data_IF_287129138117
#
_entry.id   IF_287129138117
#
_cell.length_a   1.000
_cell.length_b   1.000
_cell.length_c   1.000
_cell.angle_alpha   90.00
_cell.angle_beta   90.00
_cell.angle_gamma   90.00
#
_symmetry.space_group_name_H-M   'P 1'
#
loop_
_entity.id
_entity.type
_entity.pdbx_description
1 polymer ?
#
# COMPACT_ATOMS: atom_id res chain seq x y z
N UNK A 1 3.36 -41.77 5.10
CA UNK A 1 3.87 -41.91 6.07
C UNK A 1 5.05 -41.20 6.61
N UNK A 2 4.48 -40.51 7.29
CA UNK A 2 5.21 -38.58 7.49
C UNK A 2 5.37 -39.38 9.18
N UNK A 3 6.06 -39.78 9.71
CA UNK A 3 7.27 -39.65 11.33
C UNK A 3 6.95 -38.83 11.37
N UNK A 4 6.26 -38.57 12.93
CA UNK A 4 6.15 -37.71 13.88
C UNK A 4 7.39 -38.02 14.83
N UNK A 5 8.53 -37.77 14.91
CA UNK A 5 9.31 -38.01 15.79
C UNK A 5 9.31 -37.52 16.96
N UNK A 6 8.22 -38.15 17.79
CA UNK A 6 7.57 -37.48 18.96
C UNK A 6 9.23 -37.65 20.25
N UNK A 7 10.05 -36.45 20.31
CA UNK A 7 10.74 -35.79 21.53
C UNK A 7 9.97 -35.58 22.51
N UNK A 8 9.38 -36.48 23.33
CA UNK A 8 8.41 -36.50 24.95
C UNK A 8 9.18 -36.54 25.91
N UNK A 9 10.42 -36.21 26.42
CA UNK A 9 11.94 -36.33 26.63
C UNK A 9 13.58 -35.30 27.39
N UNK A 10 12.66 -34.64 27.61
CA UNK A 10 13.27 -33.21 28.21
C UNK A 10 13.00 -32.49 28.63
N UNK A 11 11.73 -32.57 29.93
CA UNK A 11 10.90 -31.45 30.77
C UNK A 11 11.37 -30.34 32.07
N UNK A 12 13.29 -30.80 32.01
CA UNK A 12 13.60 -30.38 33.04
C UNK A 12 14.86 -29.40 32.13
N UNK A 13 14.98 -29.15 31.17
CA UNK A 13 16.54 -28.04 30.35
C UNK A 13 15.36 -27.02 30.59
N UNK A 14 16.27 -25.87 30.54
CA UNK A 14 15.89 -24.14 30.94
C UNK A 14 15.62 -24.09 29.26
N UNK A 15 14.77 -24.01 28.58
CA UNK A 15 14.33 -23.74 27.08
C UNK A 15 14.71 -22.71 26.63
N UNK A 16 16.49 -22.70 26.50
CA UNK A 16 17.22 -21.91 25.31
C UNK A 16 16.80 -21.48 23.65
N UNK A 17 16.65 -20.23 23.95
CA UNK A 17 16.04 -20.07 22.90
C UNK A 17 17.09 -19.17 22.06
N UNK A 18 17.64 -19.23 20.71
CA UNK A 18 18.50 -18.33 20.06
C UNK A 18 17.78 -17.34 19.54
N UNK A 19 19.20 -16.10 19.38
CA UNK A 19 18.74 -14.49 19.38
C UNK A 19 17.76 -14.45 18.26
N UNK A 20 17.92 -15.45 17.35
CA UNK A 20 16.59 -15.25 15.96
C UNK A 20 15.19 -15.72 16.27
N UNK A 21 15.13 -16.66 17.45
CA UNK A 21 13.74 -17.10 17.89
C UNK A 21 13.03 -16.23 19.37
N UNK A 22 14.08 -15.39 20.22
CA UNK A 22 13.52 -14.54 20.49
C UNK A 22 13.22 -13.22 19.98
N UNK A 23 13.57 -12.81 19.05
CA UNK A 23 13.52 -11.74 17.99
C UNK A 23 12.24 -11.90 17.68
N UNK A 24 11.86 -13.07 16.34
CA UNK A 24 11.01 -13.48 16.18
C UNK A 24 9.48 -13.57 17.13
N UNK A 25 9.48 -14.37 18.50
CA UNK A 25 8.72 -14.29 19.68
C UNK A 25 8.70 -12.99 19.89
N UNK A 26 9.29 -11.99 20.19
CA UNK A 26 9.35 -10.55 20.65
C UNK A 26 8.41 -9.90 20.11
N UNK A 27 8.74 -9.57 18.49
CA UNK A 27 8.48 -9.22 17.18
C UNK A 27 6.80 -9.75 16.95
N UNK A 28 6.41 -10.94 17.20
CA UNK A 28 5.12 -11.53 17.21
C UNK A 28 4.04 -11.48 18.44
N UNK A 29 4.94 -11.08 19.71
CA UNK A 29 4.23 -10.84 20.51
C UNK A 29 3.50 -9.41 20.34
N UNK A 30 4.49 -8.79 20.43
CA UNK A 30 4.57 -6.73 20.32
C UNK A 30 3.06 -6.92 19.04
N UNK A 31 2.94 -7.50 18.10
CA UNK A 31 2.16 -7.45 17.12
C UNK A 31 0.63 -7.75 17.18
N UNK A 32 0.63 -8.38 18.63
CA UNK A 32 -0.54 -8.95 18.90
C UNK A 32 -1.23 -8.13 20.35
N UNK A 33 -0.27 -7.32 21.10
CA UNK A 33 -0.30 -7.03 21.77
C UNK A 33 -1.03 -4.97 21.41
N UNK A 34 -0.78 -4.84 20.53
CA UNK A 34 -1.40 -3.42 19.89
C UNK A 34 -2.59 -3.75 19.17
N UNK A 35 -3.39 -4.27 19.41
CA UNK A 35 -4.95 -4.63 18.86
C UNK A 35 -5.31 -3.41 18.25
N UNK A 36 -5.98 -2.92 17.10
CA UNK A 36 -6.51 -1.52 16.82
C UNK A 36 -6.00 -0.92 16.40
N UNK A 37 -4.61 -0.20 16.70
CA UNK A 37 -3.83 1.07 16.16
C UNK A 37 -3.86 0.36 14.56
N UNK A 38 -3.97 1.54 13.69
CA UNK A 38 -3.52 1.16 12.03
C UNK A 38 -2.64 1.45 12.08
N UNK A 39 -1.91 0.14 12.23
CA UNK A 39 -0.24 0.28 11.19
C UNK A 39 1.09 1.10 11.51
N UNK A 40 0.83 1.82 12.31
CA UNK A 40 2.00 1.95 12.92
C UNK A 40 2.12 3.05 14.49
N UNK A 41 3.48 3.39 14.88
CA UNK A 41 3.53 3.68 16.16
C UNK A 41 3.51 5.48 16.02
N UNK A 42 2.71 5.94 16.72
CA UNK A 42 2.47 7.45 16.55
C UNK A 42 3.84 8.16 16.72
N UNK A 43 4.03 9.35 16.53
CA UNK A 43 5.36 10.14 15.97
C UNK A 43 5.49 10.58 17.66
N UNK A 44 5.13 10.65 18.94
CA UNK A 44 5.04 11.23 20.34
C UNK A 44 5.58 9.45 20.86
N UNK A 45 4.87 8.46 20.85
CA UNK A 45 4.85 6.99 21.27
C UNK A 45 6.75 6.46 20.56
N UNK A 46 7.11 7.04 19.45
CA UNK A 46 8.50 6.56 18.75
C UNK A 46 9.24 7.31 19.71
N UNK A 47 9.05 8.25 19.92
CA UNK A 47 10.05 9.62 20.82
C UNK A 47 10.40 8.91 22.45
N UNK A 48 8.81 8.63 22.77
CA UNK A 48 8.98 8.12 24.26
C UNK A 48 9.84 6.71 24.04
N UNK A 49 9.57 5.74 23.28
CA UNK A 49 9.85 4.73 23.29
C UNK A 49 11.39 4.96 23.31
N UNK A 50 12.05 5.48 22.06
CA UNK A 50 13.30 6.11 22.02
C UNK A 50 13.99 6.52 22.89
N UNK A 51 13.45 7.39 24.28
CA UNK A 51 13.42 7.66 25.27
C UNK A 51 13.73 6.69 25.86
N UNK A 52 12.83 6.01 26.49
CA UNK A 52 12.80 4.84 27.55
C UNK A 52 14.32 4.05 26.58
N UNK A 53 14.53 3.72 25.87
CA UNK A 53 15.93 2.85 25.46
C UNK A 53 17.06 3.85 25.32
N UNK A 54 17.32 4.63 25.68
CA UNK A 54 18.30 5.74 25.87
C UNK A 54 18.66 6.28 24.89
N UNK A 55 17.70 6.46 23.17
CA UNK A 55 18.26 6.92 22.34
C UNK A 55 17.56 8.50 22.25
N UNK A 56 18.74 9.62 22.06
CA UNK A 56 18.75 10.88 21.69
C UNK A 56 17.19 11.33 20.91
N UNK A 57 16.46 11.71 20.92
CA UNK A 57 15.34 12.41 20.46
C UNK A 57 15.59 13.16 18.91
N UNK A 58 16.94 13.91 19.10
CA UNK A 58 17.20 14.64 17.99
C UNK A 58 17.68 13.68 17.17
N UNK A 59 18.57 12.24 17.73
CA UNK A 59 19.03 11.67 16.98
C UNK A 59 17.79 10.74 16.01
N UNK A 60 17.15 10.16 16.73
CA UNK A 60 16.05 9.11 16.41
C UNK A 60 15.35 10.44 15.14
N UNK A 61 15.29 11.83 15.19
CA UNK A 61 14.47 12.18 14.19
C UNK A 61 15.45 12.50 13.26
N UNK A 62 16.96 12.57 13.25
CA UNK A 62 17.87 12.44 11.68
C UNK A 62 17.37 11.08 11.33
N UNK A 63 17.53 10.17 11.88
CA UNK A 63 17.17 8.50 11.54
C UNK A 63 16.14 8.42 10.86
N UNK A 64 14.64 9.22 11.07
CA UNK A 64 13.14 9.37 10.83
C UNK A 64 13.64 10.39 9.25
N UNK A 65 13.80 11.27 9.43
CA UNK A 65 14.39 11.75 8.25
C UNK A 65 15.20 11.25 7.09
N UNK A 66 16.65 10.75 7.25
CA UNK A 66 16.72 9.74 6.56
C UNK A 66 15.96 8.64 5.92
N UNK A 67 15.04 7.53 6.88
CA UNK A 67 14.37 6.90 6.80
C UNK A 67 12.93 7.05 6.04
N UNK A 68 12.69 8.56 5.82
CA UNK A 68 11.21 8.63 5.48
C UNK A 68 11.41 9.09 3.74
N UNK A 69 12.84 9.42 3.22
CA UNK A 69 13.47 9.43 2.28
C UNK A 69 13.12 7.80 1.24
N UNK A 70 14.24 7.26 2.12
CA UNK A 70 14.42 5.93 1.42
C UNK A 70 13.39 4.81 1.36
N UNK A 71 12.70 4.44 2.70
CA UNK A 71 11.12 3.53 2.87
C UNK A 71 10.46 3.74 1.85
N UNK A 72 9.36 4.75 1.88
CA UNK A 72 8.21 5.51 1.06
C UNK A 72 8.95 5.17 -0.51
N UNK A 73 10.06 5.57 -0.96
CA UNK A 73 10.59 5.44 -2.26
C UNK A 73 10.50 3.99 -3.01
N UNK A 74 11.21 3.33 -2.10
CA UNK A 74 10.91 1.70 -2.31
C UNK A 74 9.43 0.50 -2.22
N UNK A 75 8.61 1.22 -1.75
CA UNK A 75 7.21 0.93 -1.40
C UNK A 75 6.66 1.52 -2.35
N UNK A 76 6.66 2.44 -2.87
CA UNK A 76 6.61 3.52 -4.40
C UNK A 76 6.71 2.82 -5.47
N UNK A 77 7.84 2.12 -5.69
CA UNK A 77 8.09 1.52 -6.38
C UNK A 77 7.29 0.17 -6.45
N UNK A 78 7.33 -0.15 -5.72
CA UNK A 78 6.87 -1.72 -5.13
C UNK A 78 5.37 -1.87 -5.54
N UNK A 79 4.72 -0.45 -4.91
CA UNK A 79 2.82 -0.54 -5.72
C UNK A 79 2.98 -0.13 -6.97
N UNK A 80 4.07 0.91 -7.37
CA UNK A 80 3.96 1.23 -9.01
C UNK A 80 3.90 -0.29 -9.91
N UNK A 81 5.22 -0.87 -9.45
CA UNK A 81 5.04 -2.31 -10.27
C UNK A 81 4.21 -3.02 -10.07
N UNK A 82 3.32 -3.55 -9.05
CA UNK A 82 2.17 -4.06 -8.76
C UNK A 82 1.23 -3.95 -9.55
N UNK A 83 0.76 -2.43 -9.81
CA UNK A 83 -0.20 -1.72 -10.76
C UNK A 83 0.16 -1.99 -11.97
N UNK A 84 1.01 -1.47 -12.33
CA UNK A 84 1.82 -1.93 -13.88
C UNK A 84 1.66 -3.33 -14.44
N UNK A 85 1.84 -4.56 -13.60
CA UNK A 85 1.39 -5.57 -14.02
C UNK A 85 -0.23 -6.05 -13.61
N UNK A 86 -0.56 -5.52 -12.75
CA UNK A 86 -2.36 -5.74 -12.71
C UNK A 86 -2.65 -5.39 -14.22
N UNK A 87 -2.36 -4.07 -14.49
CA UNK A 87 -3.42 -3.47 -15.53
C UNK A 87 -2.50 -4.14 -17.40
N UNK A 88 -1.40 -4.64 -17.04
CA UNK A 88 -1.16 -5.52 -18.13
C UNK A 88 -1.77 -6.85 -18.07
N UNK A 89 -2.37 -7.62 -17.24
CA UNK A 89 -2.77 -9.09 -17.08
C UNK A 89 -4.57 -8.38 -17.31
N UNK A 90 -4.80 -7.36 -17.27
CA UNK A 90 -6.63 -7.02 -17.71
C UNK A 90 -6.51 -6.81 -19.35
N UNK A 91 -5.34 -6.53 -19.72
CA UNK A 91 -5.35 -5.84 -21.01
C UNK A 91 -4.91 -7.25 -21.84
N UNK A 92 -4.55 -8.28 -21.39
CA UNK A 92 -3.72 -9.37 -22.09
C UNK A 92 -5.28 -10.53 -21.72
N UNK A 93 -5.87 -10.59 -20.99
CA UNK A 93 -7.22 -10.86 -20.54
C UNK A 93 -8.03 -10.27 -21.85
N UNK A 94 -8.46 -9.52 -21.77
CA UNK A 94 -9.29 -9.03 -22.62
C UNK A 94 -8.65 -9.31 -24.30
N UNK A 95 -7.39 -9.46 -24.49
CA UNK A 95 -7.34 -9.76 -25.80
C UNK A 95 -7.27 -11.24 -25.86
N UNK A 96 -7.20 -12.21 -25.13
CA UNK A 96 -7.17 -13.60 -24.97
C UNK A 96 -8.79 -13.90 -25.21
N UNK A 97 -9.50 -13.15 -24.56
CA UNK A 97 -11.35 -13.25 -25.13
C UNK A 97 -11.52 -13.16 -26.14
N UNK A 98 -11.40 -11.60 -26.68
CA UNK A 98 -11.69 -11.35 -27.88
C UNK A 98 -11.15 -12.03 -28.83
N UNK A 99 -9.55 -12.09 -29.28
CA UNK A 99 -9.42 -13.19 -30.31
C UNK A 99 -9.79 -14.54 -30.05
N UNK A 100 -9.82 -15.20 -29.10
CA UNK A 100 -10.77 -16.87 -28.95
C UNK A 100 -12.15 -16.53 -29.68
N UNK A 101 -12.57 -15.78 -29.48
CA UNK A 101 -14.40 -15.26 -30.23
C UNK A 101 -14.11 -15.34 -31.55
N UNK A 102 -12.67 -14.46 -31.98
CA UNK A 102 -12.77 -14.43 -33.51
C UNK A 102 -12.42 -15.43 -34.11
N UNK A 103 -11.33 -16.27 -33.70
CA UNK A 103 -11.18 -17.39 -33.90
C UNK A 103 -12.38 -18.44 -34.22
N UNK A 104 -13.24 -18.62 -33.26
CA UNK A 104 -14.30 -19.17 -33.07
C UNK A 104 -15.45 -19.06 -34.06
N UNK A 105 -15.61 -17.79 -34.41
CA UNK A 105 -16.16 -17.16 -35.65
C UNK A 105 -15.49 -17.45 -36.72
N UNK A 106 -14.11 -17.35 -37.02
CA UNK A 106 -13.27 -17.72 -38.36
C UNK A 106 -13.55 -19.01 -38.84
N UNK A 107 -13.48 -19.84 -37.84
CA UNK A 107 -13.65 -21.60 -37.74
C UNK A 107 -15.33 -21.72 -38.54
N UNK A 108 -16.12 -21.10 -37.92
CA UNK A 108 -17.26 -21.07 -37.81
C UNK A 108 -18.22 -20.92 -39.95
N UNK A 109 -17.40 -19.55 -40.05
CA UNK A 109 -18.07 -18.56 -41.05
C UNK A 109 -17.05 -19.85 -42.39
N UNK A 110 -15.93 -20.08 -42.38
CA UNK A 110 -15.21 -20.47 -43.31
C UNK A 110 -14.72 -19.22 -44.43
N UNK A 111 -14.22 -19.54 -45.53
CA UNK A 111 -13.12 -18.86 -46.39
C UNK A 111 -11.67 -18.15 -46.42
N UNK A 112 -11.04 -18.46 -45.27
CA UNK A 112 -9.69 -18.56 -44.97
C UNK A 112 -9.44 -17.99 -43.29
N UNK A 113 -8.22 -17.42 -42.89
CA UNK A 113 -8.06 -17.43 -41.59
C UNK A 113 -8.17 -15.57 -41.45
N UNK A 114 -9.08 -14.76 -41.88
CA UNK A 114 -9.07 -13.71 -41.64
C UNK A 114 -9.07 -12.98 -39.83
N UNK A 115 -8.89 -13.92 -39.15
CA UNK A 115 -8.72 -13.66 -37.58
C UNK A 115 -7.42 -13.22 -37.47
N UNK A 116 -6.46 -13.50 -38.41
CA UNK A 116 -5.02 -13.77 -38.07
C UNK A 116 -4.93 -11.77 -38.37
N UNK A 117 -5.49 -10.94 -38.90
CA UNK A 117 -5.47 -9.45 -39.14
C UNK A 117 -5.14 -8.66 -37.63
N UNK A 118 -6.28 -8.93 -36.87
CA UNK A 118 -6.35 -8.55 -35.78
C UNK A 118 -5.88 -9.05 -34.52
N UNK A 119 -5.49 -10.18 -34.94
CA UNK A 119 -4.40 -11.31 -33.87
C UNK A 119 -3.02 -10.32 -33.78
N UNK A 120 -2.71 -9.64 -35.16
CA UNK A 120 -1.09 -9.44 -35.69
C UNK A 120 -1.41 -7.87 -35.14
N UNK A 121 -2.49 -7.13 -35.52
CA UNK A 121 -2.35 -6.14 -35.13
C UNK A 121 -2.56 -5.87 -33.79
N UNK A 122 -3.14 -6.19 -33.32
CA UNK A 122 -3.67 -5.85 -31.78
C UNK A 122 -2.36 -6.60 -30.73
N UNK A 123 -1.61 -7.64 -31.07
CA UNK A 123 -0.57 -8.58 -30.62
C UNK A 123 0.26 -7.77 -30.48
N UNK A 124 0.83 -7.22 -31.81
CA UNK A 124 2.13 -6.02 -31.58
C UNK A 124 2.19 -5.37 -30.61
N UNK A 125 1.07 -4.59 -30.40
CA UNK A 125 0.54 -3.61 -29.56
C UNK A 125 1.11 -4.03 -27.77
N UNK A 126 0.36 -5.68 -27.73
CA UNK A 126 0.13 -6.09 -26.70
C UNK A 126 2.24 -6.56 -26.34
N UNK A 127 2.60 -6.84 -27.54
CA UNK A 127 4.19 -7.09 -27.36
C UNK A 127 4.52 -6.46 -27.10
N UNK A 128 4.65 -4.97 -27.22
CA UNK A 128 5.33 -3.55 -26.60
C UNK A 128 4.62 -3.90 -25.43
N UNK A 129 3.69 -3.63 -24.83
CA UNK A 129 3.47 -3.22 -23.66
C UNK A 129 3.61 -4.51 -22.90
N UNK A 130 3.89 -5.58 -23.27
CA UNK A 130 4.58 -6.56 -22.07
C UNK A 130 6.47 -6.56 -21.92
N UNK A 131 6.79 -6.02 -23.22
CA UNK A 131 8.19 -5.66 -22.84
C UNK A 131 8.33 -4.27 -21.70
N UNK A 132 7.46 -3.42 -22.04
CA UNK A 132 7.67 -2.11 -21.02
C UNK A 132 6.90 -2.79 -19.45
N UNK A 133 6.11 -3.74 -19.23
CA UNK A 133 6.22 -3.95 -17.90
C UNK A 133 7.27 -5.16 -17.35
N UNK A 134 7.85 -5.97 -18.08
CA UNK A 134 9.15 -7.11 -18.04
C UNK A 134 10.51 -6.47 -17.95
N UNK A 135 10.70 -5.35 -18.77
CA UNK A 135 12.02 -4.95 -19.01
C UNK A 135 11.91 -3.07 -18.53
N UNK A 136 10.80 -2.75 -17.34
CA UNK A 136 10.61 -1.64 -16.93
C UNK A 136 12.41 -0.71 -16.46
N UNK A 137 12.95 0.09 -17.17
CA UNK A 137 13.93 1.01 -17.38
C UNK A 137 13.87 1.71 -15.67
N UNK A 138 15.25 1.53 -14.79
CA UNK A 138 15.34 1.97 -13.79
C UNK A 138 14.52 3.82 -13.17
N UNK A 139 14.98 4.61 -14.68
CA UNK A 139 14.29 5.46 -15.13
C UNK A 139 12.67 5.79 -14.88
N UNK A 140 12.24 4.74 -15.56
CA UNK A 140 10.62 5.00 -15.68
C UNK A 140 9.75 4.41 -13.97
N UNK A 141 10.48 3.30 -13.71
CA UNK A 141 10.43 3.04 -11.80
C UNK A 141 10.89 4.03 -11.36
N UNK A 142 11.91 4.81 -11.47
CA UNK A 142 11.47 6.51 -10.22
C UNK A 142 11.08 6.99 -10.68
N UNK A 143 10.20 7.30 -11.84
CA UNK A 143 8.81 8.44 -12.23
C UNK A 143 8.04 7.80 -12.11
N UNK A 144 7.11 6.68 -11.85
CA UNK A 144 6.21 5.86 -11.48
C UNK A 144 6.18 6.12 -10.11
N UNK A 145 7.16 5.69 -9.59
CA UNK A 145 7.06 6.12 -7.50
C UNK A 145 7.10 7.13 -7.34
N UNK A 146 7.58 8.34 -7.87
CA UNK A 146 7.61 10.01 -7.89
C UNK A 146 6.57 10.43 -8.22
N UNK A 147 5.13 9.82 -8.94
CA UNK A 147 3.99 9.78 -8.70
C UNK A 147 3.33 9.38 -8.33
N UNK A 148 3.53 8.29 -8.14
CA UNK A 148 2.65 7.60 -6.74
C UNK A 148 2.47 8.34 -5.54
N UNK A 149 3.75 9.18 -5.04
CA UNK A 149 3.83 10.04 -4.02
C UNK A 149 3.18 11.43 -4.16
N UNK A 150 3.63 11.70 -5.06
CA UNK A 150 2.88 12.90 -5.38
C UNK A 150 1.64 13.25 -5.43
N UNK A 151 1.02 11.98 -5.82
CA UNK A 151 -0.58 11.63 -5.67
C UNK A 151 -0.99 11.63 -4.03
N UNK A 152 -0.29 10.75 -3.27
CA UNK A 152 -0.34 10.55 -1.86
C UNK A 152 -0.44 12.20 -1.29
N UNK A 153 1.00 12.62 -1.59
CA UNK A 153 0.66 13.87 -0.59
C UNK A 153 -0.16 15.16 -1.44
N UNK A 154 -0.58 14.53 -2.55
CA UNK A 154 -1.73 15.81 -2.87
C UNK A 154 -3.15 15.58 -2.01
N UNK A 155 -3.65 13.96 -1.73
CA UNK A 155 -4.63 13.67 -1.34
C UNK A 155 -4.46 14.23 0.13
N UNK A 156 -3.38 13.74 1.05
CA UNK A 156 -2.76 14.15 2.10
C UNK A 156 -3.58 15.92 2.64
N UNK A 157 -3.30 16.34 1.67
CA UNK A 157 -3.36 18.04 1.56
C UNK A 157 -4.33 18.21 1.57
N UNK A 158 -5.33 17.73 0.94
CA UNK A 158 -7.07 17.95 0.28
C UNK A 158 -7.42 17.45 1.82
N UNK A 159 -7.55 16.66 2.59
CA UNK A 159 -7.76 16.16 3.75
C UNK A 159 -7.47 16.49 4.73
N UNK A 160 -6.39 17.70 5.04
CA UNK A 160 -5.83 17.89 5.86
C UNK A 160 -6.65 19.74 5.94
N UNK A 161 -6.85 19.81 4.26
CA UNK A 161 -7.94 21.38 4.15
C UNK A 161 -9.18 21.12 4.48
N UNK A 162 -9.62 19.69 4.29
CA UNK A 162 -11.09 19.50 4.15
C UNK A 162 -11.31 19.22 6.30
N UNK A 163 -10.22 18.79 6.73
CA UNK A 163 -9.73 18.97 8.38
C UNK A 163 -10.46 19.98 9.10
N UNK A 164 -9.65 21.06 8.54
CA UNK A 164 -9.50 22.29 9.00
C UNK A 164 -10.99 22.95 8.47
N UNK A 165 -11.45 23.09 7.03
CA UNK A 165 -12.79 23.58 6.97
C UNK A 165 -13.72 22.75 7.94
N UNK A 166 -13.65 21.50 8.31
CA UNK A 166 -14.82 20.70 8.83
C UNK A 166 -14.57 21.11 10.59
N UNK A 167 -13.19 21.43 11.13
CA UNK A 167 -13.22 22.18 12.47
C UNK A 167 -13.60 23.25 12.61
N UNK A 168 -13.77 24.42 12.20
CA UNK A 168 -14.14 25.25 12.10
C UNK A 168 -15.51 25.45 11.90
N UNK A 169 -16.45 24.41 12.21
CA UNK A 169 -17.98 24.48 12.75
C UNK A 169 -18.02 23.82 14.08
N UNK A 170 -18.03 24.92 15.12
CA UNK A 170 -17.94 24.25 16.58
C UNK A 170 -19.46 24.40 16.96
N UNK A 171 -20.33 23.11 17.26
CA UNK A 171 -21.70 23.09 17.53
C UNK A 171 -21.56 23.00 19.07
N UNK A 172 -22.17 24.67 19.40
CA UNK A 172 -22.03 24.59 21.07
C UNK A 172 -23.77 24.41 20.94
N UNK A 173 -23.69 24.00 22.15
CA UNK A 173 -25.21 23.61 22.45
C UNK A 173 -25.34 24.09 24.51
N UNK A 174 -26.06 25.46 24.18
CA UNK A 174 -25.77 26.12 24.84
C UNK A 174 -27.65 26.72 25.36
N UNK A 175 -27.56 25.98 26.56
CA UNK A 175 -29.56 25.80 27.04
C UNK A 175 -30.40 24.79 25.49
N UNK A 176 -31.29 25.99 25.58
CA UNK A 176 -32.18 25.20 24.85
C UNK A 176 -32.23 25.53 23.25
N UNK A 177 -31.41 26.45 22.82
CA UNK A 177 -30.43 26.92 21.63
C UNK A 177 -29.39 25.99 20.79
N UNK A 178 -29.59 25.84 19.62
CA UNK A 178 -28.33 25.43 19.30
C UNK A 178 -27.45 26.47 18.64
N UNK A 179 -26.21 26.90 18.69
CA UNK A 179 -25.21 27.62 18.04
C UNK A 179 -24.16 26.91 16.86
N UNK A 180 -24.26 27.65 15.85
CA UNK A 180 -23.51 27.19 15.16
C UNK A 180 -22.23 28.19 14.66
N UNK A 181 -21.15 27.63 15.17
CA UNK A 181 -20.20 28.96 14.74
C UNK A 181 -19.58 28.39 13.68
N UNK A 182 -19.53 29.56 12.55
CA UNK A 182 -18.74 29.06 11.99
C UNK A 182 -17.38 30.50 11.39
N UNK A 183 -16.09 30.28 11.70
CA UNK A 183 -15.34 31.26 11.90
C UNK A 183 -15.45 32.59 13.17
N UNK A 184 -15.74 33.83 12.04
CA UNK A 184 -16.18 34.67 13.22
C UNK A 184 -17.30 35.22 12.89
N UNK A 185 -18.12 33.90 12.44
CA UNK A 185 -19.60 34.58 12.03
C UNK A 185 -20.17 33.31 12.58
N UNK A 186 -21.51 34.36 13.51
CA UNK A 186 -22.25 33.39 14.94
C UNK A 186 -23.28 33.12 14.18
N UNK A 187 -24.44 31.93 13.97
CA UNK A 187 -25.63 32.17 13.70
C UNK A 187 -26.35 31.02 14.78
N UNK A 188 -26.96 32.14 15.25
CA UNK A 188 -27.68 31.43 16.01
C UNK A 188 -29.81 30.97 15.53
N UNK A 189 -30.02 29.72 15.33
CA UNK A 189 -31.04 29.23 14.76
C UNK A 189 -31.98 28.99 16.26
N UNK A 190 -33.30 29.75 16.71
CA UNK A 190 -34.05 29.48 17.25
C UNK A 190 -35.38 28.82 17.30
#
# INVERSE_FOLDING_TARGET
MIQYSSNADNLDEPRRYSQEEVEAILQRALHRQQGNAAGGISHDDLIATARELGIDPAQLELAIMEQSEVGTTENAKRTWLAQQKRNYFEHLRSYLIINTVLIVINIMTGGGFWAIWPILGWGIGLAFDTANTFWPNDKEIEKGARKVIAKENRQRQQLLQERQRRQKFTIETKGNKLVIQKGNKRLEIG
#
